data_IF_458361340618
#
_entry.id   IF_458361340618
#
_cell.length_a   1.000
_cell.length_b   1.000
_cell.length_c   1.000
_cell.angle_alpha   90.00
_cell.angle_beta   90.00
_cell.angle_gamma   90.00
#
_symmetry.space_group_name_H-M   'P 1'
#
loop_
_entity.id
_entity.type
_entity.pdbx_description
1 polymer ?
#
# COMPACT_ATOMS: atom_id res chain seq x y z
N UNK A 1 -8.29 29.61 9.69
CA UNK A 1 -6.60 29.24 9.41
C UNK A 1 -6.47 28.31 10.57
N UNK A 2 -6.74 26.56 10.61
CA UNK A 2 -6.16 25.74 11.55
C UNK A 2 -4.76 25.92 11.47
N UNK A 3 -4.27 26.16 12.79
CA UNK A 3 -2.87 25.95 13.18
C UNK A 3 -2.69 24.44 12.89
N UNK A 4 -1.94 23.75 12.38
CA UNK A 4 -0.92 22.72 12.09
C UNK A 4 0.12 22.39 13.54
N UNK A 5 -1.35 21.44 14.20
CA UNK A 5 -0.68 21.19 15.74
C UNK A 5 0.42 19.89 15.17
N UNK A 6 1.41 20.92 15.14
CA UNK A 6 3.10 20.08 15.52
C UNK A 6 2.78 19.13 16.64
N UNK A 7 3.32 17.71 16.91
CA UNK A 7 3.29 16.95 18.08
C UNK A 7 4.32 17.38 18.50
N UNK A 8 4.70 17.60 19.97
CA UNK A 8 5.66 17.83 21.23
C UNK A 8 7.18 17.14 20.71
N UNK A 9 6.56 15.59 20.09
CA UNK A 9 7.51 14.44 20.58
C UNK A 9 8.09 14.05 18.91
N UNK A 10 8.22 15.03 18.46
CA UNK A 10 8.99 14.67 16.95
C UNK A 10 8.64 13.58 15.93
N UNK A 11 7.31 13.51 15.77
CA UNK A 11 6.26 12.65 15.23
C UNK A 11 5.96 13.44 13.80
N UNK A 12 5.36 12.58 12.68
CA UNK A 12 5.13 13.23 11.31
C UNK A 12 3.69 14.28 11.80
N UNK A 13 3.79 15.42 10.74
CA UNK A 13 2.36 15.81 11.07
C UNK A 13 1.07 15.47 10.21
N UNK A 14 0.15 15.44 10.85
CA UNK A 14 -0.84 14.71 10.83
C UNK A 14 -1.05 14.59 9.41
N UNK A 15 -0.86 15.33 8.53
CA UNK A 15 -1.30 15.28 7.30
C UNK A 15 -0.50 14.47 6.45
N UNK A 16 0.87 14.47 6.42
CA UNK A 16 1.67 13.31 6.14
C UNK A 16 1.54 12.31 6.90
N UNK A 17 0.69 11.55 8.37
CA UNK A 17 0.39 10.76 8.61
C UNK A 17 -0.71 9.82 8.19
N UNK A 18 -1.98 10.72 7.73
CA UNK A 18 -2.50 10.63 6.59
C UNK A 18 -2.20 10.34 4.93
N UNK A 19 -1.16 11.01 4.81
CA UNK A 19 -1.13 10.39 2.97
C UNK A 19 -0.33 8.96 3.56
N UNK A 20 0.52 8.89 4.43
CA UNK A 20 1.50 7.47 4.36
C UNK A 20 0.08 6.41 4.91
N UNK A 21 -0.81 6.88 5.58
CA UNK A 21 -2.12 5.89 5.94
C UNK A 21 -2.41 5.10 4.55
N UNK A 22 -2.89 6.44 3.63
CA UNK A 22 -3.63 6.12 2.40
C UNK A 22 -2.86 5.23 1.60
N UNK A 23 -1.45 5.79 1.68
CA UNK A 23 -0.67 5.02 0.59
C UNK A 23 -0.63 3.17 0.55
N UNK A 24 -0.70 3.28 2.51
CA UNK A 24 -0.33 1.63 3.22
C UNK A 24 -1.62 1.43 2.39
N UNK A 25 -2.92 1.67 2.78
CA UNK A 25 -4.35 0.77 2.65
C UNK A 25 -4.32 0.64 1.08
N UNK A 26 -3.95 1.91 0.12
CA UNK A 26 -4.62 1.79 -1.23
C UNK A 26 -3.47 0.93 -1.82
N UNK A 27 -1.82 1.00 -1.52
CA UNK A 27 -0.90 0.16 -2.13
C UNK A 27 -1.14 -1.62 -1.99
N UNK A 28 -1.87 -1.96 -0.51
CA UNK A 28 -2.09 -3.10 -0.28
C UNK A 28 -3.38 -3.69 -0.86
N UNK A 29 -4.73 -2.97 -1.43
CA UNK A 29 -5.40 -3.06 -2.20
C UNK A 29 -5.40 -3.72 -3.17
N UNK A 30 -4.63 -2.65 -4.03
CA UNK A 30 -4.21 -2.58 -5.48
C UNK A 30 -3.41 -4.49 -5.61
N UNK A 31 -2.06 -4.22 -4.42
CA UNK A 31 -1.48 -5.25 -4.96
C UNK A 31 -2.45 -6.85 -4.19
N UNK A 32 -3.47 -6.66 -3.55
CA UNK A 32 -4.30 -7.73 -3.29
C UNK A 32 -4.46 -8.49 -4.70
N UNK A 33 -4.82 -7.36 -5.34
CA UNK A 33 -5.90 -7.54 -6.09
C UNK A 33 -5.02 -7.80 -7.38
N UNK A 34 -4.20 -7.68 -7.75
CA UNK A 34 -2.78 -8.26 -8.64
C UNK A 34 -2.70 -9.36 -8.71
N UNK A 35 -2.23 -10.02 -6.85
CA UNK A 35 -2.02 -11.10 -6.74
C UNK A 35 -3.30 -12.39 -6.82
N UNK A 36 -4.46 -12.00 -6.81
CA UNK A 36 -5.67 -12.61 -6.60
C UNK A 36 -5.88 -12.75 -8.33
N UNK A 37 -5.67 -11.97 -9.23
CA UNK A 37 -6.23 -11.80 -10.80
C UNK A 37 -5.22 -12.62 -11.40
N UNK A 38 -3.97 -12.48 -11.48
CA UNK A 38 -2.57 -13.64 -11.78
C UNK A 38 -2.31 -15.32 -11.67
N UNK A 39 -3.55 -15.32 -11.08
CA UNK A 39 -3.66 -16.77 -10.40
C UNK A 39 -2.20 -17.84 -10.01
N UNK A 40 -2.57 -19.09 -9.95
CA UNK A 40 -1.42 -19.98 -9.92
C UNK A 40 -0.77 -20.42 -10.83
N UNK A 41 -1.08 -20.02 -12.21
CA UNK A 41 -0.32 -20.38 -13.73
C UNK A 41 0.60 -19.69 -13.94
N UNK A 42 0.04 -18.05 -13.58
CA UNK A 42 1.31 -17.13 -14.02
C UNK A 42 2.89 -17.18 -12.81
N UNK A 43 2.32 -17.96 -11.87
CA UNK A 43 3.93 -17.98 -10.72
C UNK A 43 4.62 -18.70 -11.29
N UNK A 44 4.10 -20.16 -12.25
CA UNK A 44 4.97 -20.81 -12.46
C UNK A 44 6.07 -20.04 -13.82
N UNK A 45 5.23 -19.02 -14.69
CA UNK A 45 6.15 -18.69 -15.92
C UNK A 45 6.66 -17.37 -15.21
N UNK A 46 6.76 -16.94 -14.01
CA UNK A 46 7.27 -15.85 -13.47
C UNK A 46 6.60 -14.21 -13.50
N UNK A 47 5.49 -14.55 -14.38
CA UNK A 47 5.48 -13.93 -15.12
C UNK A 47 3.83 -12.76 -13.43
N UNK A 48 3.75 -13.66 -12.98
CA UNK A 48 2.95 -13.20 -11.34
C UNK A 48 3.90 -12.35 -10.50
N UNK A 49 5.00 -12.43 -10.53
CA UNK A 49 6.02 -11.46 -10.00
C UNK A 49 6.00 -10.19 -10.84
N UNK A 50 6.39 -10.28 -12.11
CA UNK A 50 6.27 -8.62 -12.59
C UNK A 50 5.39 -8.28 -12.88
N UNK A 51 4.11 -8.64 -13.03
CA UNK A 51 2.39 -8.20 -12.55
C UNK A 51 2.39 -7.05 -11.61
N UNK A 52 2.99 -7.89 -10.43
CA UNK A 52 2.48 -7.19 -9.03
C UNK A 52 3.67 -6.30 -9.04
N UNK A 53 4.91 -6.82 -9.60
CA UNK A 53 5.85 -5.20 -9.32
C UNK A 53 5.21 -4.02 -10.30
N UNK A 54 4.94 -4.53 -11.48
CA UNK A 54 4.67 -3.63 -11.94
C UNK A 54 3.39 -2.83 -12.08
N UNK A 55 2.30 -3.21 -10.94
CA UNK A 55 1.31 -2.89 -10.50
C UNK A 55 1.41 -1.72 -9.59
N UNK A 56 2.40 -2.22 -8.83
CA UNK A 56 2.99 -1.58 -7.25
C UNK A 56 3.48 -0.56 -7.55
N UNK A 57 4.59 -0.22 -8.47
CA UNK A 57 5.07 0.36 -9.42
C UNK A 57 4.29 1.62 -9.64
N UNK A 58 3.08 1.57 -10.88
CA UNK A 58 2.61 2.40 -11.47
C UNK A 58 1.82 2.88 -10.64
N UNK A 59 1.01 2.08 -9.61
CA UNK A 59 0.31 2.89 -8.12
C UNK A 59 1.07 3.80 -7.66
N UNK A 60 2.46 3.65 -7.15
CA UNK A 60 3.59 4.91 -6.52
C UNK A 60 3.63 5.78 -7.66
N UNK A 61 4.14 5.71 -9.03
CA UNK A 61 3.66 6.73 -9.95
C UNK A 61 2.56 7.37 -9.77
N UNK A 62 1.82 6.98 -9.90
CA UNK A 62 0.14 7.46 -10.27
C UNK A 62 -0.32 8.25 -8.70
N UNK A 63 0.03 8.28 -7.42
CA UNK A 63 -0.04 8.28 -6.32
C UNK A 63 0.97 10.00 -6.26
N UNK A 64 2.58 9.57 -6.65
CA UNK A 64 3.32 10.99 -6.46
C UNK A 64 2.59 11.48 -7.53
N UNK A 65 2.33 11.65 -9.08
CA UNK A 65 2.18 12.21 -9.80
C UNK A 65 0.68 13.13 -9.34
N UNK A 66 -0.21 12.66 -9.08
CA UNK A 66 -1.79 12.94 -8.23
C UNK A 66 -1.18 14.11 -7.60
N UNK A 67 -0.31 13.96 -6.32
CA UNK A 67 0.08 15.14 -5.64
C UNK A 67 0.90 15.96 -5.75
N UNK A 68 1.59 15.66 -6.90
CA UNK A 68 2.48 16.95 -7.60
C UNK A 68 1.95 17.56 -8.14
N UNK A 69 0.54 17.00 -9.11
CA UNK A 69 -0.36 17.87 -9.59
C UNK A 69 -1.44 18.56 -8.58
N UNK A 70 -1.85 18.17 -7.43
CA UNK A 70 -2.10 18.52 -6.67
C UNK A 70 -2.09 19.84 -5.71
N UNK A 71 -0.68 20.02 -5.55
CA UNK A 71 0.41 20.85 -4.89
C UNK A 71 0.41 22.05 -5.35
N UNK A 72 -0.12 22.07 -7.18
CA UNK A 72 -0.01 23.31 -7.27
C UNK A 72 -1.60 24.14 -7.84
N UNK A 73 -2.36 23.55 -6.74
CA UNK A 73 -3.66 24.04 -6.69
C UNK A 73 -3.94 25.20 -5.30
N UNK A 74 -3.58 26.66 -5.75
CA UNK A 74 -3.52 27.18 -4.70
C UNK A 74 -3.09 28.92 -4.53
N UNK A 75 -3.14 29.78 -3.70
CA UNK A 75 -2.79 30.99 -3.75
C UNK A 75 -0.95 31.16 -3.86
N UNK A 76 -0.69 29.77 -2.96
CA UNK A 76 0.89 30.32 -2.72
C UNK A 76 1.94 29.27 -3.11
N UNK A 77 1.69 29.26 -4.91
CA UNK A 77 3.02 28.30 -4.97
C UNK A 77 4.28 28.88 -5.25
N UNK A 78 4.91 28.24 -4.32
CA UNK A 78 6.16 28.67 -4.26
C UNK A 78 7.26 27.89 -4.75
N UNK A 79 8.38 27.68 -5.77
CA UNK A 79 8.60 26.39 -6.43
C UNK A 79 10.11 25.72 -5.57
N UNK A 80 10.17 26.58 -4.73
CA UNK A 80 11.51 25.65 -3.91
C UNK A 80 10.49 25.04 -2.24
N UNK A 81 9.17 25.51 -2.55
CA UNK A 81 8.67 24.51 -1.24
C UNK A 81 8.03 23.47 -2.23
N UNK A 82 7.68 23.52 -3.26
CA UNK A 82 7.26 22.58 -4.15
C UNK A 82 8.04 21.23 -4.15
N UNK A 83 9.20 21.46 -4.54
CA UNK A 83 10.38 20.49 -4.73
C UNK A 83 10.85 20.16 -2.94
N UNK A 84 10.56 20.65 -2.05
CA UNK A 84 10.95 19.76 -0.70
C UNK A 84 9.29 18.98 -0.35
N UNK A 85 8.15 19.54 -0.51
CA UNK A 85 6.80 18.46 -0.70
C UNK A 85 7.39 17.45 -1.71
N UNK A 86 7.28 17.57 -2.81
CA UNK A 86 7.63 16.36 -3.76
C UNK A 86 8.38 15.53 -3.34
N UNK A 87 9.96 15.54 -2.88
CA UNK A 87 10.63 14.70 -2.13
C UNK A 87 10.65 14.05 -0.74
N UNK A 88 8.89 15.14 0.04
CA UNK A 88 8.20 14.29 1.41
C UNK A 88 7.13 13.25 0.75
N UNK A 89 6.62 13.97 -0.43
CA UNK A 89 5.67 12.71 -0.99
C UNK A 89 6.52 11.33 -1.37
N UNK A 90 7.08 11.65 -2.08
CA UNK A 90 8.15 10.22 -2.44
C UNK A 90 8.32 9.29 -0.93
N UNK A 91 8.72 9.47 -0.16
CA UNK A 91 8.91 9.09 1.60
C UNK A 91 7.60 8.62 1.59
N UNK A 92 6.28 9.57 1.47
CA UNK A 92 5.06 9.15 1.84
C UNK A 92 4.45 8.00 1.38
N UNK A 93 4.76 8.18 0.07
CA UNK A 93 4.19 6.95 -0.79
C UNK A 93 5.08 5.68 -0.64
N UNK A 94 5.94 5.28 -0.45
CA UNK A 94 6.98 4.25 -0.18
C UNK A 94 6.21 2.88 0.88
N UNK A 95 5.19 3.17 1.32
CA UNK A 95 4.52 1.98 1.60
C UNK A 95 3.74 1.25 0.43
N UNK A 96 3.38 2.32 -0.85
CA UNK A 96 3.10 1.73 -2.20
C UNK A 96 3.86 0.75 -2.34
N UNK A 97 5.22 1.02 -2.85
CA UNK A 97 6.54 0.36 -3.28
C UNK A 97 6.54 -1.04 -2.36
N UNK A 98 6.43 -1.01 -0.76
CA UNK A 98 6.99 -1.88 0.02
C UNK A 98 5.55 -3.03 0.26
N UNK A 99 3.98 -2.40 -0.83
CA UNK A 99 3.48 -3.38 -0.57
C UNK A 99 3.56 -4.22 -1.73
N UNK A 100 4.30 -4.79 -2.81
CA UNK A 100 4.52 -5.23 -3.91
C UNK A 100 5.64 -6.21 -3.94
N UNK A 101 6.69 -5.33 -3.21
CA UNK A 101 7.72 -5.91 -3.22
C UNK A 101 8.03 -7.52 -2.11
N UNK A 102 7.76 -7.51 -1.37
CA UNK A 102 7.63 -8.53 -0.63
C UNK A 102 6.46 -10.04 -1.75
N UNK A 103 5.36 -9.44 -1.68
CA UNK A 103 4.29 -10.52 -2.23
C UNK A 103 5.05 -11.12 -3.91
N UNK A 104 5.61 -10.07 -4.35
CA UNK A 104 6.55 -10.02 -5.82
C UNK A 104 7.51 -11.27 -5.29
N UNK A 105 8.46 -11.02 -4.30
CA UNK A 105 9.76 -12.12 -4.04
C UNK A 105 9.29 -13.47 -3.18
N UNK A 106 8.04 -13.69 -3.00
CA UNK A 106 7.58 -15.05 -2.80
C UNK A 106 6.91 -15.19 -3.96
N UNK A 107 6.34 -14.94 -4.97
CA UNK A 107 5.57 -15.34 -6.07
C UNK A 107 7.41 -15.88 -7.06
N UNK A 108 8.43 -14.97 -6.98
CA UNK A 108 9.70 -15.24 -7.74
C UNK A 108 9.60 -16.52 -7.06
N UNK A 109 10.06 -16.88 -5.91
CA UNK A 109 10.12 -17.83 -5.32
C UNK A 109 9.27 -19.16 -5.64
N UNK A 110 8.24 -18.96 -5.93
CA UNK A 110 7.56 -19.87 -6.72
C UNK A 110 8.23 -20.36 -8.04
N UNK A 111 8.29 -19.53 -8.85
CA UNK A 111 8.61 -19.19 -10.30
C UNK A 111 10.24 -20.44 -10.45
N UNK A 112 11.13 -19.44 -9.31
CA UNK A 112 12.36 -20.22 -9.46
C UNK A 112 12.38 -21.56 -8.29
N UNK A 113 11.26 -22.48 -8.56
CA UNK A 113 11.06 -23.79 -7.51
C UNK A 113 11.47 -23.52 -5.98
N UNK A 114 11.80 -22.36 -5.86
CA UNK A 114 11.81 -22.60 -4.28
C UNK A 114 10.91 -22.67 -3.41
N UNK A 115 9.59 -22.71 -3.79
CA UNK A 115 8.32 -22.78 -3.07
C UNK A 115 7.14 -23.66 -3.63
N UNK A 116 7.00 -24.55 -3.55
CA UNK A 116 5.56 -24.78 -4.13
C UNK A 116 4.69 -23.74 -4.52
N UNK A 117 4.33 -23.50 -5.77
CA UNK A 117 3.38 -22.71 -6.32
C UNK A 117 2.26 -22.74 -5.70
N UNK A 118 1.39 -23.06 -5.20
CA UNK A 118 0.46 -22.76 -3.83
C UNK A 118 0.95 -22.31 -2.92
N UNK A 119 2.02 -22.58 -1.96
CA UNK A 119 2.15 -22.05 -1.10
C UNK A 119 2.79 -20.59 -1.41
N UNK A 120 3.57 -20.62 -2.47
CA UNK A 120 4.50 -18.90 -2.97
C UNK A 120 2.84 -18.53 -3.44
N UNK A 121 1.58 -18.28 -3.69
CA UNK A 121 0.77 -17.58 -4.00
C UNK A 121 0.19 -17.08 -2.52
N UNK A 122 -0.33 -18.47 -2.08
CA UNK A 122 -0.91 -18.11 -0.66
C UNK A 122 -0.16 -17.19 0.33
N UNK A 123 1.00 -17.50 0.30
CA UNK A 123 1.88 -16.50 1.11
C UNK A 123 2.31 -15.60 0.71
N UNK A 124 1.98 -15.00 -0.69
CA UNK A 124 1.64 -14.01 -0.84
C UNK A 124 0.87 -12.97 -0.50
N UNK A 125 -0.50 -13.64 -1.14
CA UNK A 125 -1.78 -13.12 -0.63
C UNK A 125 -2.13 -12.87 0.71
N UNK A 126 -1.66 -14.01 1.72
CA UNK A 126 -1.57 -13.53 3.21
C UNK A 126 -0.82 -12.55 3.85
N UNK A 127 0.55 -12.28 2.96
CA UNK A 127 1.24 -11.23 3.77
C UNK A 127 0.56 -10.05 3.43
N UNK A 128 -0.16 -10.20 1.84
CA UNK A 128 -1.13 -8.50 2.19
C UNK A 128 -1.90 -8.06 3.01
N UNK A 129 -2.42 -9.64 2.85
CA UNK A 129 -3.73 -9.52 4.34
C UNK A 129 -3.71 -8.94 5.82
N UNK A 130 -2.27 -10.04 5.94
CA UNK A 130 -2.19 -9.63 7.57
C UNK A 130 -1.83 -8.01 7.66
N UNK A 131 -1.09 -7.38 6.57
CA UNK A 131 -0.85 -6.44 6.52
C UNK A 131 -1.63 -5.40 6.58
N UNK A 132 -2.72 -5.36 5.54
CA UNK A 132 -4.17 -4.95 5.68
C UNK A 132 -4.94 -4.49 7.43
N UNK A 133 -4.42 -6.27 7.97
CA UNK A 133 -5.04 -6.19 9.20
C UNK A 133 -4.33 -5.53 10.37
N UNK A 134 -3.37 -5.80 9.60
CA UNK A 134 -2.57 -4.47 11.39
C UNK A 134 -2.83 -3.21 10.43
N UNK A 135 -3.44 -2.59 9.48
CA UNK A 135 -3.56 -1.10 9.13
C UNK A 135 -3.92 -0.28 10.77
N UNK A 136 -4.81 -0.75 11.37
CA UNK A 136 -5.43 -0.23 12.20
C UNK A 136 -4.75 0.12 13.19
N UNK A 137 -3.79 -0.98 13.62
CA UNK A 137 -2.79 -1.19 14.66
C UNK A 137 -1.50 0.30 14.27
N UNK A 138 -1.19 0.34 12.82
CA UNK A 138 -0.20 1.40 12.39
C UNK A 138 -1.09 2.73 12.82
N UNK A 139 -1.88 2.64 12.27
CA UNK A 139 -2.88 4.11 12.47
C UNK A 139 -3.04 4.69 13.54
N UNK A 140 -3.39 3.51 14.82
CA UNK A 140 -3.15 4.32 16.43
C UNK A 140 -1.57 4.60 16.78
N UNK A 141 -0.77 3.91 16.32
CA UNK A 141 0.44 3.96 16.60
C UNK A 141 1.38 5.04 16.05
N UNK A 142 0.94 5.54 15.08
CA UNK A 142 1.37 6.94 13.86
C UNK A 142 0.60 7.89 14.79
N UNK A 143 -0.40 7.63 15.30
CA UNK A 143 -1.24 8.27 15.89
C UNK A 143 -1.54 8.90 17.22
N UNK A 144 -0.48 8.27 18.04
CA UNK A 144 0.26 8.12 19.52
C UNK A 144 -0.78 7.68 20.26
N UNK A 145 -1.58 7.11 19.78
CA UNK A 145 -2.78 6.12 20.70
C UNK A 145 -2.01 4.66 21.14
N UNK A 146 -2.36 4.01 22.45
CA UNK A 146 -2.18 2.86 22.67
C UNK A 146 -2.76 2.11 21.91
N UNK A 147 -2.06 0.71 21.12
CA UNK A 147 -2.88 -0.03 20.26
C UNK A 147 -3.81 -0.80 21.04
N UNK A 148 -5.36 -1.09 20.21
CA UNK A 148 -6.54 -1.16 21.21
C UNK A 148 -6.83 -2.46 19.93
N UNK A 149 -7.59 -3.18 20.70
CA UNK A 149 -8.55 -4.41 19.98
C UNK A 149 -9.28 -4.10 19.00
N UNK A 150 -9.99 -2.60 19.50
CA UNK A 150 -11.41 -2.01 18.24
C UNK A 150 -10.25 -1.84 17.37
N UNK A 151 -9.05 -1.32 17.02
CA UNK A 151 -8.12 -1.14 15.72
C UNK A 151 -7.84 -2.06 14.80
N UNK A 152 -7.60 -3.43 15.61
CA UNK A 152 -7.20 -4.48 14.69
C UNK A 152 -8.92 -4.86 14.42
N UNK A 153 -9.67 -5.21 15.30
CA UNK A 153 -11.18 -5.48 14.12
C UNK A 153 -11.29 -4.48 13.24
N UNK A 154 -11.09 -2.97 13.47
CA UNK A 154 -11.10 -2.18 12.02
C UNK A 154 -10.21 -2.63 10.68
N UNK A 155 -8.89 -2.82 11.35
CA UNK A 155 -8.29 -3.50 10.18
C UNK A 155 -8.54 -4.54 9.77
N UNK A 156 -9.40 -5.69 10.28
CA UNK A 156 -9.77 -6.74 10.02
C UNK A 156 -10.50 -6.84 9.15
N UNK A 157 -11.32 -6.15 9.21
CA UNK A 157 -13.02 -5.58 8.82
C UNK A 157 -12.63 -5.24 7.00
N UNK A 158 -11.76 -4.41 7.33
CA UNK A 158 -10.83 -3.79 5.92
C UNK A 158 -10.09 -4.82 5.27
N UNK A 159 -9.06 -5.93 5.55
CA UNK A 159 -8.65 -6.86 4.88
C UNK A 159 -9.65 -7.40 4.47
N UNK A 160 -10.61 -7.64 4.98
CA UNK A 160 -12.20 -8.61 4.67
C UNK A 160 -12.57 -8.06 3.22
N UNK A 161 -12.76 -6.36 3.59
CA UNK A 161 -13.27 -5.53 2.34
C UNK A 161 -12.35 -5.84 1.24
N UNK A 162 -11.10 -5.59 2.01
CA UNK A 162 -10.16 -5.62 0.55
C UNK A 162 -10.10 -6.91 -0.12
N UNK A 163 -10.53 -7.86 0.71
CA UNK A 163 -10.46 -9.61 -0.24
C UNK A 163 -11.89 -9.19 -1.09
N UNK A 164 -12.59 -9.18 -0.98
CA UNK A 164 -14.17 -8.77 -1.39
C UNK A 164 -13.42 -8.09 -2.65
N UNK A 165 -12.94 -7.00 -3.03
CA UNK A 165 -12.93 -6.18 -3.92
C UNK A 165 -11.77 -7.16 -4.74
N UNK A 166 -10.66 -7.44 -4.61
CA UNK A 166 -9.81 -8.30 -5.11
C UNK A 166 -10.00 -9.27 -5.63
N UNK A 167 -11.66 -10.52 -5.33
CA UNK A 167 -12.16 -10.98 -5.76
C UNK A 167 -13.21 -11.12 -6.72
N UNK A 168 -14.09 -10.01 -6.71
CA UNK A 168 -14.65 -8.82 -7.32
C UNK A 168 -14.00 -8.23 -8.90
N UNK A 169 -12.76 -8.01 -8.49
CA UNK A 169 -11.86 -7.48 -9.91
C UNK A 169 -11.66 -8.98 -10.56
N UNK A 170 -11.12 -9.71 -10.14
CA UNK A 170 -10.71 -10.81 -10.91
C UNK A 170 -11.26 -11.23 -11.58
N UNK A 171 -12.57 -11.48 -10.68
CA UNK A 171 -13.75 -12.28 -11.23
C UNK A 171 -14.48 -11.79 -12.93
N UNK A 172 -14.16 -10.32 -12.56
CA UNK A 172 -14.77 -9.68 -13.96
C UNK A 172 -14.18 -8.82 -14.96
N UNK A 173 -12.64 -9.29 -14.92
CA UNK A 173 -11.84 -9.30 -15.58
C UNK A 173 -10.96 -10.55 -16.21
N UNK A 174 -11.89 -12.01 -16.10
CA UNK A 174 -12.33 -13.01 -16.52
C UNK A 174 -13.67 -13.19 -17.46
#
# INVERSE_FOLDING_TARGET
>A
MAALRRRPDGGLPVHRARERGSAFVYGNITVLGAVVAVGQDAVRSGSASVVVLATAAATFVAHVMAHVVSERIGPDVDPPRLRREAGASLRDALPIASSGVWPALLLLAGALEVLPTTTAWSAAAAVVGVRLALTGLVVERVSGRRPSSTALWGGVVLAALSAVVAVAKAVLTH
#
